data_IF_099002883375
#
_entry.id   IF_099002883375
#
_cell.length_a   1.000
_cell.length_b   1.000
_cell.length_c   1.000
_cell.angle_alpha   90.00
_cell.angle_beta   90.00
_cell.angle_gamma   90.00
#
_symmetry.space_group_name_H-M   'P 1'
#
loop_
_entity.id
_entity.type
_entity.pdbx_description
1 polymer ?
#
# COMPACT_ATOMS: atom_id res chain seq x y z
N UNK A 1 -3.50 24.67 5.92
CA UNK A 1 -2.50 23.42 5.46
C UNK A 1 -2.74 22.72 4.52
N UNK A 2 -2.35 23.07 3.41
CA UNK A 2 -2.60 22.51 1.75
C UNK A 2 -1.70 21.73 1.35
N UNK A 3 -1.55 20.36 1.55
CA UNK A 3 -0.20 19.57 1.40
C UNK A 3 -0.81 18.62 0.25
N UNK A 4 0.25 19.59 -1.10
CA UNK A 4 -0.39 19.18 -2.65
C UNK A 4 0.00 17.95 -2.85
N UNK A 5 -0.50 16.93 -3.72
CA UNK A 5 -0.05 15.80 -3.93
C UNK A 5 1.26 15.69 -4.35
N UNK A 6 2.08 15.67 -3.94
CA UNK A 6 3.47 16.05 -4.84
C UNK A 6 4.40 14.30 -4.68
N UNK A 7 4.15 13.78 -6.19
CA UNK A 7 5.24 12.53 -6.27
C UNK A 7 6.67 12.54 -5.95
N UNK A 8 7.72 11.63 -4.94
CA UNK A 8 8.55 11.92 -4.70
C UNK A 8 8.60 10.33 -5.61
N UNK A 9 10.54 10.65 -6.22
CA UNK A 9 10.81 9.75 -7.40
C UNK A 9 10.34 8.60 -7.26
N UNK A 10 10.05 7.81 -8.53
CA UNK A 10 9.52 6.21 -8.28
C UNK A 10 10.57 5.69 -9.37
N UNK A 11 11.11 4.37 -9.17
CA UNK A 11 11.80 3.51 -9.66
C UNK A 11 11.19 2.51 -10.27
N UNK A 12 11.62 1.71 -11.03
CA UNK A 12 10.93 0.37 -11.68
C UNK A 12 12.08 -0.42 -11.91
N UNK A 13 12.35 -1.98 -11.68
CA UNK A 13 13.39 -3.19 -12.02
C UNK A 13 12.88 -3.83 -12.81
N UNK A 14 13.07 -5.11 -14.16
CA UNK A 14 14.13 -4.30 -14.57
C UNK A 14 13.97 -2.78 -15.58
N UNK A 15 15.19 -2.07 -15.53
CA UNK A 15 15.15 -0.68 -16.25
C UNK A 15 16.17 -1.10 -17.48
N UNK A 16 15.42 0.30 -18.64
CA UNK A 16 16.19 0.19 -19.86
C UNK A 16 16.71 1.54 -20.11
N UNK A 17 17.71 1.78 -20.96
CA UNK A 17 18.55 2.75 -21.23
C UNK A 17 17.23 3.43 -23.12
N UNK A 18 16.55 4.49 -22.20
CA UNK A 18 15.51 5.61 -23.31
C UNK A 18 16.66 6.29 -24.21
N UNK A 19 17.64 6.14 -24.25
CA UNK A 19 18.74 6.77 -25.32
C UNK A 19 18.60 5.65 -26.41
N UNK A 20 18.54 4.54 -26.01
CA UNK A 20 18.57 3.15 -27.50
C UNK A 20 17.02 2.13 -27.07
N UNK A 21 16.10 2.02 -28.03
CA UNK A 21 15.17 0.95 -28.04
C UNK A 21 15.86 -0.30 -28.46
N UNK A 22 17.23 -0.15 -29.08
CA UNK A 22 17.33 -1.32 -30.59
C UNK A 22 17.30 -2.82 -29.65
N UNK A 23 16.67 -3.52 -29.06
CA UNK A 23 16.69 -5.03 -28.16
C UNK A 23 16.46 -4.93 -27.27
N UNK A 24 15.66 -3.97 -26.54
CA UNK A 24 14.63 -3.64 -25.46
C UNK A 24 13.32 -4.89 -25.12
N UNK A 25 12.90 -5.48 -24.39
CA UNK A 25 12.27 -6.27 -24.66
C UNK A 25 11.02 -5.79 -24.06
N UNK A 26 9.56 -5.61 -24.51
CA UNK A 26 8.73 -4.90 -24.04
C UNK A 26 8.39 -5.07 -22.82
N UNK A 27 8.62 -5.89 -22.19
CA UNK A 27 8.26 -6.52 -20.50
C UNK A 27 9.59 -5.26 -20.06
N UNK A 28 10.27 -5.07 -20.24
CA UNK A 28 11.19 -4.27 -19.17
C UNK A 28 10.77 -2.53 -19.51
N UNK A 29 10.26 -2.19 -20.72
CA UNK A 29 9.38 -1.03 -20.49
C UNK A 29 8.53 -0.83 -20.22
N UNK A 30 7.87 -1.35 -19.10
CA UNK A 30 6.47 -1.37 -18.60
C UNK A 30 6.86 -0.64 -17.33
N UNK A 31 6.32 0.33 -16.77
CA UNK A 31 6.39 1.18 -14.97
C UNK A 31 5.20 -0.01 -14.23
N UNK A 32 6.15 -0.61 -13.71
CA UNK A 32 5.63 -1.73 -12.93
C UNK A 32 4.97 -0.64 -11.52
N UNK A 33 5.48 0.48 -11.57
CA UNK A 33 4.87 0.93 -10.30
C UNK A 33 3.19 1.33 -10.33
N UNK A 34 2.79 1.47 -11.70
CA UNK A 34 1.84 2.51 -12.07
C UNK A 34 1.14 1.54 -12.81
N UNK A 35 1.59 0.14 -13.65
CA UNK A 35 0.86 -0.79 -14.78
C UNK A 35 0.27 -1.80 -14.07
N UNK A 36 1.18 -2.55 -12.85
CA UNK A 36 0.86 -3.80 -12.16
C UNK A 36 -0.16 -4.00 -11.14
N UNK A 37 -1.16 -4.24 -11.74
CA UNK A 37 -2.69 -4.93 -10.60
C UNK A 37 -1.92 -6.06 -9.58
N UNK A 38 -1.75 -6.08 -8.40
CA UNK A 38 -1.60 -6.84 -7.31
C UNK A 38 -2.52 -6.99 -6.91
N UNK A 39 -2.78 -8.23 -5.85
CA UNK A 39 -4.39 -8.20 -4.85
C UNK A 39 -3.27 -7.67 -3.43
N UNK A 40 -3.82 -6.83 -3.21
CA UNK A 40 -3.29 -6.07 -2.25
C UNK A 40 -3.46 -6.40 -0.71
N UNK A 41 -2.92 -8.49 -0.27
CA UNK A 41 -4.01 -9.06 0.57
C UNK A 41 -4.08 -8.26 1.88
N UNK A 42 -2.75 -8.20 2.88
CA UNK A 42 -2.73 -7.97 4.16
C UNK A 42 -2.69 -6.14 4.78
N UNK A 43 -2.04 -6.19 2.81
CA UNK A 43 -2.30 -4.49 3.23
C UNK A 43 -3.75 -3.51 3.11
N UNK A 44 -4.48 -4.54 2.68
CA UNK A 44 -5.75 -4.15 2.87
C UNK A 44 -6.30 -3.97 4.56
N UNK A 45 -5.75 -4.84 5.31
CA UNK A 45 -6.70 -5.39 6.36
C UNK A 45 -6.69 -4.09 7.67
N UNK A 46 -5.97 -2.76 7.74
CA UNK A 46 -5.70 -1.25 8.49
C UNK A 46 -7.13 -0.62 7.98
N UNK A 47 -7.75 -1.16 6.92
CA UNK A 47 -8.85 -0.33 6.61
C UNK A 47 -9.89 -0.68 7.12
N UNK A 48 -10.24 -2.39 7.01
CA UNK A 48 -11.49 -2.59 7.53
C UNK A 48 -11.24 -2.66 9.12
N UNK A 49 -10.08 -2.68 9.94
CA UNK A 49 -9.98 -2.34 11.08
C UNK A 49 -10.48 -1.23 11.52
N UNK A 50 -9.81 0.03 10.62
CA UNK A 50 -10.40 1.42 11.11
C UNK A 50 -12.04 1.49 10.44
N UNK A 51 -12.73 0.91 9.81
CA UNK A 51 -14.15 0.96 9.67
C UNK A 51 -14.78 -0.22 10.94
N UNK A 52 -14.09 -0.69 11.32
CA UNK A 52 -14.69 -1.59 12.45
C UNK A 52 -14.58 -0.67 13.76
N UNK A 53 -13.64 0.15 13.87
CA UNK A 53 -13.22 1.47 14.59
C UNK A 53 -14.46 2.27 14.60
N UNK A 54 -14.36 2.81 13.43
CA UNK A 54 -15.50 4.02 13.31
C UNK A 54 -17.30 3.40 13.31
N UNK A 55 -17.56 2.58 12.97
CA UNK A 55 -18.29 1.59 13.55
C UNK A 55 -18.90 1.35 14.69
N UNK A 56 -17.69 1.11 15.81
CA UNK A 56 -17.73 1.20 17.14
C UNK A 56 -18.02 -0.69 17.74
N UNK A 57 -17.62 -1.70 16.41
CA UNK A 57 -17.75 -2.88 16.56
C UNK A 57 -16.87 -3.45 17.21
N UNK A 58 -15.55 -2.68 17.14
CA UNK A 58 -14.27 -2.64 17.88
C UNK A 58 -13.54 -1.59 18.44
N UNK A 59 -13.37 -1.79 19.93
CA UNK A 59 -13.47 -0.60 20.80
C UNK A 59 -12.21 -1.28 21.00
N UNK A 60 -10.89 -0.01 21.67
CA UNK A 60 -9.61 -0.05 22.25
C UNK A 60 -9.90 -0.36 23.62
N UNK A 61 -11.28 -0.06 24.06
CA UNK A 61 -11.53 -0.84 25.49
C UNK A 61 -11.39 -2.29 25.59
N UNK A 62 -12.18 -2.97 24.67
CA UNK A 62 -12.03 -4.24 25.08
C UNK A 62 -10.68 -4.89 25.00
N UNK A 63 -9.66 -4.44 24.64
CA UNK A 63 -8.41 -4.67 24.89
C UNK A 63 -7.93 -4.89 26.64
N UNK A 64 -8.09 -3.19 26.80
CA UNK A 64 -7.99 -2.64 28.46
C UNK A 64 -8.47 -3.35 29.47
N UNK A 65 -10.16 -4.00 28.85
CA UNK A 65 -10.86 -4.46 29.91
C UNK A 65 -10.48 -6.39 29.79
N UNK A 66 -10.06 -6.63 29.22
CA UNK A 66 -9.46 -7.76 28.91
C UNK A 66 -8.38 -8.48 29.91
N UNK A 67 -7.54 -7.34 29.85
CA UNK A 67 -6.53 -7.43 30.33
C UNK A 67 -6.34 -7.02 31.65
N UNK A 68 -7.12 -6.61 32.47
CA UNK A 68 -7.48 -6.20 33.82
C UNK A 68 -7.99 -7.12 34.76
N UNK A 69 -9.04 -8.44 33.77
CA UNK A 69 -9.41 -9.34 34.35
C UNK A 69 -8.19 -10.12 35.32
N UNK A 70 -8.53 -10.82 36.00
CA UNK A 70 -7.57 -11.61 36.83
C UNK A 70 -7.54 -13.01 36.53
N UNK A 71 -7.27 -13.52 34.85
CA UNK A 71 -6.57 -14.87 34.93
C UNK A 71 -5.31 -14.99 34.26
#
# INVERSE_FOLDING_TARGET
>A
MSALAKCWPMANSPSYNPNNFSGTAKDIMRNRAITDVFEPGSTVKPMVVMTALQRGIVNEKYRAEYHSLPY
#
